data_IF_539879177894
#
_entry.id   IF_539879177894
#
_cell.length_a   1.000
_cell.length_b   1.000
_cell.length_c   1.000
_cell.angle_alpha   90.00
_cell.angle_beta   90.00
_cell.angle_gamma   90.00
#
_symmetry.space_group_name_H-M   'P 1'
#
loop_
_entity.id
_entity.type
_entity.pdbx_description
1 polymer ?
#
# COMPACT_ATOMS: atom_id res chain seq x y z
N UNK A 1 15.89 -21.25 -27.81
CA UNK A 1 15.50 -20.42 -26.57
C UNK A 1 14.91 -19.11 -26.82
N UNK A 2 13.69 -19.11 -26.72
CA UNK A 2 12.82 -18.02 -26.87
C UNK A 2 12.94 -17.07 -25.64
N UNK A 3 13.43 -15.54 -26.30
CA UNK A 3 13.78 -14.65 -25.17
C UNK A 3 12.45 -14.39 -24.75
N UNK A 4 11.99 -14.29 -23.48
CA UNK A 4 10.87 -13.60 -22.95
C UNK A 4 10.80 -11.83 -23.33
N UNK A 5 10.49 -11.78 -23.88
CA UNK A 5 10.10 -10.06 -24.20
C UNK A 5 8.84 -9.81 -23.64
N UNK A 6 8.68 -9.09 -22.68
CA UNK A 6 7.72 -8.16 -22.30
C UNK A 6 7.12 -7.31 -23.49
N UNK A 7 5.93 -7.88 -24.45
CA UNK A 7 4.85 -7.14 -25.23
C UNK A 7 4.68 -5.80 -25.08
N UNK A 8 4.88 -4.69 -24.44
CA UNK A 8 3.85 -3.61 -24.56
C UNK A 8 3.47 -3.49 -25.64
N UNK A 9 2.20 -2.80 -25.43
CA UNK A 9 1.03 -3.00 -26.99
C UNK A 9 2.08 -1.78 -28.19
N UNK A 10 2.20 -2.09 -29.12
CA UNK A 10 2.92 -1.31 -30.29
C UNK A 10 2.28 0.37 -30.01
N UNK A 11 1.26 0.76 -29.70
CA UNK A 11 0.60 1.84 -29.45
C UNK A 11 1.22 2.73 -28.25
N UNK A 12 1.78 1.90 -27.12
CA UNK A 12 2.12 2.65 -26.42
C UNK A 12 3.91 2.77 -26.28
N UNK A 13 4.28 2.42 -27.29
CA UNK A 13 5.70 2.79 -27.55
C UNK A 13 5.97 3.46 -28.65
N UNK A 14 4.41 3.68 -29.67
CA UNK A 14 5.06 4.85 -30.24
C UNK A 14 4.25 6.12 -29.69
N UNK A 15 3.70 6.31 -28.66
CA UNK A 15 3.50 7.75 -27.75
C UNK A 15 4.82 8.28 -27.66
N UNK A 16 5.32 8.83 -27.78
CA UNK A 16 6.32 10.34 -27.60
C UNK A 16 6.94 10.74 -26.25
N UNK A 17 7.58 9.76 -25.49
CA UNK A 17 7.93 10.58 -24.34
C UNK A 17 7.95 12.36 -24.69
N UNK A 18 6.78 12.29 -23.66
CA UNK A 18 6.38 14.21 -23.88
C UNK A 18 6.91 13.85 -22.24
N UNK A 19 7.85 14.72 -21.71
CA UNK A 19 8.12 15.62 -20.52
C UNK A 19 5.93 15.55 -20.41
N UNK A 20 5.92 15.06 -18.83
CA UNK A 20 4.39 14.69 -18.14
C UNK A 20 3.68 15.95 -18.42
N UNK A 21 3.04 16.28 -18.72
CA UNK A 21 1.53 17.34 -18.24
C UNK A 21 1.47 16.80 -16.82
N UNK A 22 2.11 17.52 -15.97
CA UNK A 22 2.03 17.26 -14.59
C UNK A 22 0.77 18.38 -14.43
N UNK A 23 -0.11 17.50 -13.50
CA UNK A 23 -1.36 18.68 -13.20
C UNK A 23 -0.73 19.93 -12.82
N UNK A 24 -0.77 21.43 -12.64
CA UNK A 24 -0.46 22.27 -12.13
C UNK A 24 -0.06 22.80 -10.39
N UNK A 25 0.02 21.30 -10.12
CA UNK A 25 0.16 21.36 -8.67
C UNK A 25 0.97 19.64 -8.04
N UNK A 26 1.42 19.31 -9.02
CA UNK A 26 2.08 18.01 -8.74
C UNK A 26 3.63 18.13 -8.60
N UNK A 27 3.87 17.77 -7.30
CA UNK A 27 5.76 17.43 -7.17
C UNK A 27 6.38 16.91 -7.73
N UNK A 28 7.85 17.34 -7.43
CA UNK A 28 8.89 18.02 -8.45
C UNK A 28 9.71 16.68 -8.38
N UNK A 29 9.05 15.54 -9.08
CA UNK A 29 9.35 14.68 -9.56
C UNK A 29 8.59 14.09 -10.65
N UNK A 30 7.70 15.09 -11.07
CA UNK A 30 6.72 15.28 -12.35
C UNK A 30 7.71 16.31 -12.91
N UNK A 31 8.91 16.91 -12.87
CA UNK A 31 9.94 17.81 -13.46
C UNK A 31 11.00 16.82 -14.28
N UNK A 32 10.82 15.22 -13.85
CA UNK A 32 11.47 14.44 -14.53
C UNK A 32 10.78 13.97 -15.70
N UNK A 33 11.56 13.65 -16.67
CA UNK A 33 11.08 12.41 -17.84
C UNK A 33 10.15 10.77 -17.44
N UNK A 34 9.17 10.86 -17.07
CA UNK A 34 8.09 9.82 -16.81
C UNK A 34 7.48 9.24 -18.28
N UNK A 35 7.70 8.13 -18.41
CA UNK A 35 6.95 7.52 -19.90
C UNK A 35 5.33 8.33 -20.04
N UNK A 36 4.72 8.60 -21.01
CA UNK A 36 4.36 9.50 -21.40
C UNK A 36 2.88 8.64 -21.38
N UNK A 37 2.36 7.37 -20.97
CA UNK A 37 1.65 7.01 -20.78
C UNK A 37 0.98 6.57 -19.19
N UNK A 38 2.27 7.29 -18.37
CA UNK A 38 1.79 7.27 -16.83
C UNK A 38 1.77 8.68 -16.15
N UNK A 39 0.80 9.40 -15.54
CA UNK A 39 0.51 10.37 -15.10
C UNK A 39 1.13 10.04 -13.46
N UNK A 40 2.05 11.02 -13.25
CA UNK A 40 2.54 11.01 -11.53
C UNK A 40 1.76 11.53 -11.18
N UNK A 41 0.81 11.97 -9.78
CA UNK A 41 0.04 12.30 -9.32
C UNK A 41 0.77 12.38 -7.69
N UNK A 42 1.14 14.01 -6.94
CA UNK A 42 1.64 13.81 -5.83
C UNK A 42 1.97 15.24 -5.41
N UNK A 43 1.18 15.35 -3.80
CA UNK A 43 1.11 16.87 -3.18
C UNK A 43 1.99 16.82 -1.89
N UNK A 44 3.05 17.53 -2.20
CA UNK A 44 3.68 17.36 -0.58
C UNK A 44 3.12 17.57 0.18
N UNK A 45 3.20 16.57 1.00
CA UNK A 45 2.62 16.87 2.78
C UNK A 45 3.58 17.58 3.60
N UNK A 46 2.87 17.83 4.56
CA UNK A 46 4.17 18.37 5.39
C UNK A 46 4.96 16.89 6.45
N UNK A 47 4.75 15.97 6.56
CA UNK A 47 5.44 14.80 6.77
C UNK A 47 5.90 13.82 5.53
N UNK A 48 6.73 13.07 6.27
CA UNK A 48 6.97 11.83 4.68
C UNK A 48 5.64 11.10 4.75
N UNK A 49 5.31 11.36 3.43
CA UNK A 49 4.59 10.27 2.67
C UNK A 49 5.11 8.44 2.38
N UNK A 50 4.11 7.89 2.33
CA UNK A 50 4.45 6.15 2.11
C UNK A 50 3.35 5.26 1.88
N UNK A 51 3.47 4.05 0.70
CA UNK A 51 2.98 3.23 0.63
C UNK A 51 1.03 4.29 -0.21
N UNK A 52 1.23 4.74 -1.41
CA UNK A 52 0.31 5.05 -1.82
C UNK A 52 -0.52 4.13 -2.39
N UNK A 53 -2.09 3.99 -2.78
CA UNK A 53 -2.84 3.38 -3.32
C UNK A 53 -4.77 4.21 -3.40
N UNK A 54 -4.72 3.82 -4.53
CA UNK A 54 -4.99 4.81 -5.60
C UNK A 54 -6.65 3.86 -5.88
N UNK A 55 -8.27 4.52 -5.81
CA UNK A 55 -9.02 3.79 -6.32
C UNK A 55 -9.89 4.66 -6.99
N UNK A 56 -10.91 4.18 -8.12
CA UNK A 56 -11.33 4.82 -8.51
C UNK A 56 -13.06 4.53 -8.26
N UNK A 57 -13.65 5.33 -8.11
CA UNK A 57 -15.36 5.19 -7.28
C UNK A 57 -15.83 5.23 -8.44
N UNK A 58 -17.33 4.48 -9.08
CA UNK A 58 -18.31 4.83 -9.94
C UNK A 58 -18.66 6.07 -10.24
N UNK A 59 -18.92 6.87 -9.81
CA UNK A 59 -18.95 8.63 -9.72
C UNK A 59 -18.26 8.83 -11.08
N UNK A 60 -16.37 8.06 -10.64
CA UNK A 60 -15.22 8.73 -11.57
C UNK A 60 -14.38 9.51 -10.73
N UNK A 61 -14.57 9.75 -9.75
CA UNK A 61 -13.76 10.42 -8.55
C UNK A 61 -12.67 9.25 -7.95
N UNK A 62 -11.43 9.64 -7.91
CA UNK A 62 -10.25 9.18 -7.78
C UNK A 62 -9.62 9.18 -5.89
N UNK A 63 -9.92 8.39 -5.21
CA UNK A 63 -9.13 8.21 -3.88
C UNK A 63 -7.73 7.55 -3.89
N UNK A 64 -6.69 8.67 -3.35
CA UNK A 64 -5.85 8.23 -2.33
C UNK A 64 -5.75 7.95 -1.34
N UNK A 65 -5.38 7.11 -1.08
CA UNK A 65 -5.09 6.82 0.41
C UNK A 65 -3.53 6.30 0.78
N UNK A 66 -2.76 7.17 2.07
CA UNK A 66 -1.23 6.99 1.92
C UNK A 66 -1.27 6.77 3.37
N UNK A 67 -0.04 6.13 3.99
CA UNK A 67 0.74 6.75 5.59
C UNK A 67 1.32 8.02 5.62
N UNK A 68 0.59 8.95 6.25
CA UNK A 68 1.88 10.11 6.66
C UNK A 68 2.35 10.24 7.63
N UNK A 69 3.84 10.40 8.32
CA UNK A 69 4.42 10.98 9.66
C UNK A 69 5.86 10.88 9.54
N UNK A 70 6.75 10.73 10.26
CA UNK A 70 8.02 10.37 10.35
C UNK A 70 8.75 9.62 8.98
N UNK A 71 9.81 8.80 9.98
CA UNK A 71 10.44 8.06 9.55
C UNK A 71 9.53 6.21 8.98
N UNK A 72 9.69 5.73 7.87
CA UNK A 72 9.05 4.63 7.88
C UNK A 72 9.55 3.69 8.24
N UNK A 73 10.39 3.61 9.38
CA UNK A 73 11.20 2.13 9.81
C UNK A 73 10.24 1.89 10.82
N UNK A 74 9.85 0.50 11.37
CA UNK A 74 9.04 0.33 11.99
C UNK A 74 9.45 0.64 13.76
N UNK A 75 8.71 1.35 14.64
CA UNK A 75 8.29 1.27 15.64
C UNK A 75 9.79 2.85 16.09
N UNK A 76 9.67 3.69 15.56
CA UNK A 76 10.36 4.92 15.22
C UNK A 76 9.48 6.15 14.91
N UNK A 77 8.57 5.97 14.85
CA UNK A 77 7.64 7.20 14.17
C UNK A 77 5.81 6.81 14.03
N UNK A 78 5.33 7.69 14.72
CA UNK A 78 3.56 6.51 14.38
C UNK A 78 3.64 7.65 12.99
N UNK A 79 2.69 6.69 12.55
CA UNK A 79 2.13 6.93 11.08
C UNK A 79 0.63 7.18 11.43
N UNK A 80 -0.09 7.63 10.53
CA UNK A 80 -1.52 8.06 10.40
C UNK A 80 -1.36 7.81 9.13
N UNK A 81 -3.52 7.37 8.27
CA UNK A 81 -3.82 7.06 6.98
C UNK A 81 -4.11 8.39 6.85
N UNK A 82 -3.71 8.51 5.17
CA UNK A 82 -4.68 10.18 4.88
C UNK A 82 -5.15 9.98 3.62
N UNK A 83 -6.90 10.17 3.42
CA UNK A 83 -7.11 10.30 1.92
C UNK A 83 -7.23 11.90 1.88
N UNK A 84 -6.93 11.86 -0.05
CA UNK A 84 -7.04 13.16 -0.69
C UNK A 84 -7.66 12.37 -2.20
N UNK A 85 -8.47 13.39 -2.61
CA UNK A 85 -9.89 12.72 -3.95
C UNK A 85 -9.55 13.94 -5.07
N UNK A 86 -9.62 13.58 -5.95
CA UNK A 86 -9.38 14.08 -7.43
C UNK A 86 -10.99 13.86 -7.96
N UNK A 87 -11.50 15.07 -9.03
CA UNK A 87 -12.85 15.09 -9.35
C UNK A 87 -12.83 15.37 -10.55
N UNK A 88 -11.51 15.51 -11.17
CA UNK A 88 -10.95 15.70 -12.69
C UNK A 88 -10.26 14.95 -13.11
N UNK A 89 -10.29 14.10 -12.72
CA UNK A 89 -9.51 12.74 -13.32
C UNK A 89 -7.42 12.90 -13.35
N UNK A 90 -7.46 13.37 -11.50
CA UNK A 90 -6.27 13.68 -11.71
C UNK A 90 -5.05 14.66 -11.84
N UNK A 91 -6.29 15.70 -12.18
CA UNK A 91 -5.61 16.95 -12.39
C UNK A 91 -5.70 17.77 -11.12
N UNK A 92 -6.60 17.93 -10.33
CA UNK A 92 -6.30 18.71 -9.19
C UNK A 92 -6.81 17.62 -8.09
N UNK A 93 -6.11 17.66 -6.57
CA UNK A 93 -6.38 17.35 -5.80
C UNK A 93 -6.93 18.03 -4.28
N UNK A 94 -8.00 17.33 -3.34
CA UNK A 94 -8.48 18.35 -2.14
C UNK A 94 -6.78 18.09 -1.05
N UNK A 95 -7.22 19.03 -0.11
CA UNK A 95 -6.50 18.78 1.21
C UNK A 95 -6.64 17.68 1.68
N UNK A 96 -5.38 17.16 2.12
CA UNK A 96 -5.52 15.45 2.72
C UNK A 96 -6.43 15.74 4.00
N UNK A 97 -7.52 14.95 4.07
CA UNK A 97 -8.54 14.16 5.58
C UNK A 97 -7.22 13.09 6.11
N UNK A 98 -7.33 13.16 7.47
CA UNK A 98 -6.88 11.70 8.44
C UNK A 98 -8.14 10.76 8.39
N UNK A 99 -8.18 10.16 8.14
CA UNK A 99 -9.06 8.83 8.19
C UNK A 99 -8.86 7.33 9.13
N UNK A 100 -7.72 7.81 9.67
CA UNK A 100 -7.17 6.51 10.61
C UNK A 100 -5.87 7.14 11.49
N UNK A 101 -6.18 7.14 12.72
CA UNK A 101 -5.30 8.18 13.43
C UNK A 101 -5.56 7.34 14.87
N UNK A 102 -4.97 6.60 14.62
CA UNK A 102 -4.82 5.28 16.19
C UNK A 102 -3.77 5.69 17.10
N UNK A 103 -3.39 5.47 18.27
CA UNK A 103 -2.12 5.41 18.95
C UNK A 103 -0.96 5.00 18.58
N UNK A 104 -1.17 4.11 17.25
CA UNK A 104 -0.13 3.16 17.26
C UNK A 104 0.41 3.55 15.69
N UNK A 105 1.18 3.07 15.26
CA UNK A 105 1.88 3.13 13.65
C UNK A 105 0.71 2.46 12.69
N UNK A 106 0.06 3.62 12.05
CA UNK A 106 -1.00 3.28 10.96
C UNK A 106 -0.60 3.26 10.23
N UNK A 107 -0.31 2.11 8.93
CA UNK A 107 0.40 1.80 8.07
C UNK A 107 0.07 1.01 7.10
N UNK A 108 0.33 0.50 5.50
CA UNK A 108 0.78 -0.03 4.49
C UNK A 108 -1.06 0.02 4.13
N UNK A 109 -1.51 1.05 3.90
CA UNK A 109 -3.27 1.26 3.69
C UNK A 109 -3.77 1.25 2.65
N UNK A 110 -4.60 0.20 2.07
CA UNK A 110 -4.89 -0.34 0.40
C UNK A 110 -6.36 -0.13 0.91
N UNK A 111 -6.95 0.67 -0.96
CA UNK A 111 -8.46 0.67 -0.52
C UNK A 111 -9.09 0.20 -1.87
N UNK A 112 -10.46 -0.27 -1.69
CA UNK A 112 -11.15 -0.83 -3.17
C UNK A 112 -12.37 -0.77 -2.69
N UNK A 113 -12.95 -0.34 -3.60
CA UNK A 113 -14.33 -0.53 -4.09
C UNK A 113 -14.98 -1.33 -3.98
N UNK A 114 -16.50 -1.45 -3.63
CA UNK A 114 -16.83 -3.01 -3.39
C UNK A 114 -18.25 -3.13 -4.30
N UNK A 115 -18.31 -4.08 -4.82
CA UNK A 115 -19.64 -4.14 -5.77
C UNK A 115 -21.11 -3.29 -5.63
N UNK A 116 -20.60 -3.63 -4.01
CA UNK A 116 -22.32 -2.82 -3.31
C UNK A 116 -21.99 -0.98 -3.26
N UNK A 117 -20.76 -0.85 -4.06
CA UNK A 117 -20.50 0.43 -3.82
C UNK A 117 -19.93 1.17 -2.46
N UNK A 118 -20.38 0.23 -1.50
CA UNK A 118 -19.43 0.21 -0.55
C UNK A 118 -17.42 0.38 -0.60
N UNK A 119 -16.67 0.87 0.31
CA UNK A 119 -15.60 1.40 0.41
C UNK A 119 -14.78 -0.12 1.43
N UNK A 120 -14.19 -0.59 1.22
CA UNK A 120 -13.08 -1.43 1.93
C UNK A 120 -11.82 -0.39 2.21
N UNK A 121 -11.39 0.02 3.14
CA UNK A 121 -9.60 -0.10 3.58
C UNK A 121 -9.38 -1.35 4.62
N UNK A 122 -7.85 -2.04 4.16
CA UNK A 122 -6.90 -2.49 4.84
C UNK A 122 -5.81 -1.69 5.13
N UNK A 123 -5.66 -1.94 6.35
CA UNK A 123 -4.41 -1.41 6.72
C UNK A 123 -3.78 -2.12 7.84
N UNK A 124 -2.38 -1.62 8.76
CA UNK A 124 -1.87 -2.35 9.50
C UNK A 124 -1.44 -1.50 10.36
N UNK A 125 -2.03 -2.27 11.79
CA UNK A 125 -1.52 -1.28 13.07
C UNK A 125 -0.44 -2.10 13.73
N UNK A 126 0.66 -0.99 13.81
CA UNK A 126 1.87 -1.62 14.50
C UNK A 126 2.09 -0.80 15.94
N UNK A 127 2.54 -2.06 16.69
CA UNK A 127 2.17 -1.51 18.27
C UNK A 127 3.83 -2.02 18.86
N UNK A 128 3.91 -0.91 19.82
CA UNK A 128 5.64 -1.30 20.31
C UNK A 128 6.70 -0.25 19.84
N UNK A 129 8.08 -0.38 20.61
CA UNK A 129 9.05 0.65 19.56
C UNK A 129 9.85 -0.33 20.41
N UNK A 130 10.86 -0.43 19.10
CA UNK A 130 12.25 -1.32 19.21
C UNK A 130 12.37 -2.62 19.06
N UNK A 131 12.34 -3.41 20.04
CA UNK A 131 12.35 -5.32 20.02
C UNK A 131 11.03 -5.47 20.22
N UNK A 132 9.87 -4.82 20.93
CA UNK A 132 8.66 -5.40 21.33
C UNK A 132 7.46 -4.92 20.44
N UNK A 133 7.70 -5.14 19.12
CA UNK A 133 6.92 -4.98 18.25
C UNK A 133 5.78 -5.80 17.82
N UNK A 134 4.75 -5.50 17.67
CA UNK A 134 3.88 -6.55 17.54
C UNK A 134 2.73 -6.03 16.15
N UNK A 135 2.36 -6.86 15.05
CA UNK A 135 1.49 -5.84 14.10
C UNK A 135 0.38 -7.06 13.87
N UNK A 136 -0.67 -6.07 13.54
CA UNK A 136 -2.38 -7.13 12.91
C UNK A 136 -2.75 -6.16 11.52
N UNK A 137 -3.24 -6.92 10.80
CA UNK A 137 -4.06 -6.12 9.59
C UNK A 137 -5.36 -6.01 10.26
N UNK A 138 -5.73 -5.32 9.99
CA UNK A 138 -7.20 -4.19 10.28
C UNK A 138 -8.05 -3.70 9.43
N UNK A 139 -9.26 -3.80 9.37
CA UNK A 139 -9.76 -3.53 8.08
C UNK A 139 -11.05 -2.36 8.60
N UNK A 140 -11.85 -1.48 7.72
CA UNK A 140 -12.80 -0.45 8.15
C UNK A 140 -13.65 -0.03 6.86
N UNK A 141 -14.52 0.56 6.62
CA UNK A 141 -15.64 0.65 5.60
C UNK A 141 -16.23 1.40 5.67
N UNK A 142 -16.22 2.43 4.57
CA UNK A 142 -17.50 3.41 4.34
C UNK A 142 -18.46 3.15 3.48
N UNK A 143 -19.42 3.97 3.82
CA UNK A 143 -20.85 3.83 2.91
C UNK A 143 -21.02 5.27 2.13
N UNK A 144 -20.01 5.88 2.62
CA UNK A 144 -20.58 6.98 1.84
C UNK A 144 -19.44 7.87 1.45
N UNK A 145 -18.69 7.00 0.53
CA UNK A 145 -17.63 7.28 -0.11
C UNK A 145 -16.21 7.48 0.33
N UNK A 146 -15.67 7.54 1.50
CA UNK A 146 -14.35 7.85 2.22
C UNK A 146 -14.94 8.86 3.03
N UNK A 147 -15.83 9.63 3.23
CA UNK A 147 -16.22 10.73 4.22
C UNK A 147 -15.97 10.50 5.56
N UNK A 148 -16.69 8.93 5.89
CA UNK A 148 -16.91 8.35 7.33
C UNK A 148 -16.67 6.93 7.17
N UNK A 149 -15.70 6.15 8.23
CA UNK A 149 -15.29 5.17 8.27
C UNK A 149 -15.83 4.53 9.72
N UNK A 150 -16.03 3.32 9.72
CA UNK A 150 -16.63 2.50 10.30
C UNK A 150 -14.96 2.31 11.85
N UNK A 151 -15.37 1.80 12.66
CA UNK A 151 -14.56 1.35 13.96
C UNK A 151 -13.84 0.46 13.14
N UNK A 152 -12.27 0.56 13.12
CA UNK A 152 -11.46 -0.58 13.01
C UNK A 152 -11.67 -2.48 13.24
N UNK A 153 -11.64 -3.30 12.65
CA UNK A 153 -11.72 -4.37 12.75
C UNK A 153 -10.52 -5.29 12.57
N UNK A 154 -10.27 -6.20 13.96
CA UNK A 154 -9.02 -6.87 13.44
C UNK A 154 -9.24 -7.82 12.81
N UNK A 155 -8.50 -8.41 11.86
CA UNK A 155 -8.80 -9.54 10.58
C UNK A 155 -8.37 -11.07 11.22
N UNK A 156 -7.45 -11.14 11.89
CA UNK A 156 -6.81 -12.14 12.34
C UNK A 156 -5.89 -11.71 13.99
N UNK A 157 -6.23 -12.85 14.87
CA UNK A 157 -5.36 -12.78 15.53
C UNK A 157 -3.71 -13.29 15.57
N UNK A 158 -3.35 -13.87 14.28
CA UNK A 158 -1.99 -14.63 14.23
C UNK A 158 -1.43 -13.28 14.32
N UNK A 159 -0.15 -13.17 15.48
CA UNK A 159 0.80 -12.57 15.17
C UNK A 159 1.53 -12.09 14.30
N UNK A 160 2.09 -10.53 14.17
CA UNK A 160 3.36 -10.43 13.18
C UNK A 160 2.54 -10.69 11.86
N UNK A 161 1.29 -10.14 11.71
CA UNK A 161 0.76 -10.52 10.59
C UNK A 161 0.49 -9.31 9.46
N UNK A 162 0.54 -8.36 8.25
CA UNK A 162 0.19 -7.67 7.93
C UNK A 162 -0.22 -7.82 6.35
N UNK A 163 -0.76 -6.84 6.96
CA UNK A 163 -2.15 -6.61 4.76
C UNK A 163 -0.87 -5.71 4.20
N UNK A 164 -0.88 -6.76 3.05
CA UNK A 164 -0.36 -6.39 1.78
C UNK A 164 -1.19 -6.08 0.36
N UNK A 165 -1.41 -4.93 -0.24
CA UNK A 165 -2.33 -4.80 -1.74
C UNK A 165 -3.90 -4.87 -0.87
N UNK A 166 -4.07 -4.36 -2.10
CA UNK A 166 -5.58 -4.10 -1.81
C UNK A 166 -6.37 -5.20 -1.89
N UNK A 167 -7.42 -5.21 -0.96
CA UNK A 167 -8.77 -6.31 -0.74
C UNK A 167 -9.36 -6.82 -2.65
N UNK A 168 -9.10 -7.80 -2.78
CA UNK A 168 -9.93 -8.81 -4.06
C UNK A 168 -11.13 -8.88 -3.62
N UNK A 169 -12.26 -8.04 -4.25
CA UNK A 169 -13.92 -9.28 -4.15
C UNK A 169 -14.00 -10.15 -5.02
N UNK A 170 -14.43 -11.53 -4.61
CA UNK A 170 -14.65 -12.52 -5.16
C UNK A 170 -16.07 -12.39 -5.83
N UNK A 171 -16.63 -13.48 -6.69
CA UNK A 171 -17.40 -13.16 -7.92
C UNK A 171 -19.18 -13.71 -6.91
N UNK A 172 -18.30 -14.53 -5.49
CA UNK A 172 -19.24 -14.72 -4.25
C UNK A 172 -19.44 -13.49 -3.31
N UNK A 173 -18.88 -12.45 -3.19
CA UNK A 173 -18.94 -11.99 -2.58
C UNK A 173 -18.04 -11.83 -1.53
N UNK A 174 -17.03 -13.08 -1.42
CA UNK A 174 -16.31 -13.20 -0.49
C UNK A 174 -14.91 -12.05 -0.60
N UNK A 175 -14.17 -11.76 0.62
CA UNK A 175 -13.36 -10.81 0.21
C UNK A 175 -11.72 -11.46 0.69
N UNK A 176 -10.83 -11.14 -0.15
CA UNK A 176 -9.83 -11.56 -0.24
C UNK A 176 -8.53 -10.75 0.18
N UNK A 177 -7.90 -10.46 1.12
CA UNK A 177 -6.95 -9.77 1.72
C UNK A 177 -5.42 -10.71 1.66
N UNK A 178 -4.93 -10.34 1.24
CA UNK A 178 -3.37 -10.76 1.11
C UNK A 178 -2.55 -9.99 2.16
N UNK A 179 -2.31 -11.27 3.08
CA UNK A 179 -1.36 -11.36 4.29
C UNK A 179 -0.14 -11.65 4.14
N UNK A 180 0.82 -10.86 4.60
CA UNK A 180 2.44 -11.62 4.19
C UNK A 180 2.73 -11.34 6.17
N UNK A 181 3.26 -12.24 6.84
CA UNK A 181 3.95 -12.94 7.83
C UNK A 181 5.03 -13.85 7.55
N UNK A 182 6.31 -13.54 9.15
CA UNK A 182 7.29 -14.46 9.27
C UNK A 182 6.84 -16.23 9.35
N UNK A 183 7.58 -16.54 8.52
CA UNK A 183 7.86 -18.14 9.02
C UNK A 183 7.42 -18.58 10.05
N UNK A 184 8.45 -18.21 11.11
CA UNK A 184 9.11 -18.45 12.10
C UNK A 184 8.64 -16.80 12.87
N UNK A 185 6.97 -16.71 13.78
CA UNK A 185 7.08 -15.62 14.48
C UNK A 185 8.00 -15.38 15.64
N UNK A 186 8.41 -16.30 16.04
CA UNK A 186 9.60 -15.89 17.05
C UNK A 186 10.93 -15.35 17.01
N UNK A 187 11.43 -15.49 15.57
CA UNK A 187 12.87 -14.54 15.04
C UNK A 187 12.20 -13.21 15.09
N UNK A 188 12.52 -12.59 15.76
CA UNK A 188 12.49 -11.14 15.98
C UNK A 188 13.75 -10.69 14.55
N UNK A 189 12.77 -9.33 14.10
CA UNK A 189 13.54 -8.90 13.16
C UNK A 189 15.21 -8.51 13.24
N UNK A 190 15.96 -10.32 13.43
CA UNK A 190 17.19 -9.90 12.68
C UNK A 190 17.20 -10.37 11.41
N UNK A 191 17.78 -8.93 10.87
CA UNK A 191 18.05 -9.10 9.22
C UNK A 191 18.91 -10.75 8.91
N UNK A 192 18.51 -11.27 7.91
CA UNK A 192 19.41 -12.15 7.46
C UNK A 192 20.50 -11.92 7.21
N UNK A 193 21.56 -12.13 8.01
CA UNK A 193 22.94 -12.73 7.95
C UNK A 193 22.97 -13.29 7.24
N UNK A 194 24.20 -12.88 5.91
CA UNK A 194 24.68 -13.82 4.93
C UNK A 194 24.80 -15.50 4.89
N UNK A 195 25.24 -15.40 6.28
CA UNK A 195 25.82 -16.85 6.89
C UNK A 195 23.87 -17.68 7.07
N UNK A 196 23.13 -17.08 7.45
CA UNK A 196 21.66 -17.60 7.98
C UNK A 196 20.89 -17.97 6.09
N UNK A 197 21.62 -17.45 5.10
CA UNK A 197 20.96 -17.41 3.85
C UNK A 197 21.90 -18.82 3.47
N UNK A 198 23.15 -18.92 3.55
CA UNK A 198 24.29 -19.97 3.28
C UNK A 198 23.38 -20.94 3.92
N UNK A 199 23.33 -21.15 5.87
CA UNK A 199 23.14 -22.05 6.40
C UNK A 199 21.75 -22.92 5.84
N UNK A 200 20.64 -21.67 5.23
CA UNK A 200 19.56 -22.19 4.71
C UNK A 200 19.71 -22.91 3.63
N UNK A 201 20.00 -22.72 2.80
CA UNK A 201 20.96 -23.34 1.23
C UNK A 201 21.39 -24.53 1.43
N UNK A 202 22.56 -24.93 2.34
CA UNK A 202 23.24 -25.66 3.23
C UNK A 202 22.18 -27.00 3.55
N UNK A 203 20.69 -26.31 4.09
CA UNK A 203 20.08 -27.37 4.55
C UNK A 203 19.03 -28.14 3.38
N UNK A 204 19.10 -27.02 2.45
CA UNK A 204 18.10 -27.53 1.36
C UNK A 204 18.88 -28.53 0.69
N UNK A 205 20.22 -27.80 0.11
CA UNK A 205 21.22 -28.94 0.04
C UNK A 205 21.36 -30.48 0.60
N UNK A 206 20.94 -30.76 1.73
CA UNK A 206 20.68 -31.75 2.54
C UNK A 206 19.81 -32.31 2.67
N UNK A 207 19.10 -31.56 1.96
CA UNK A 207 17.27 -31.83 2.19
C UNK A 207 16.72 -31.80 3.45
N UNK A 208 17.12 -31.56 4.43
CA UNK A 208 16.51 -30.81 5.58
C UNK A 208 15.10 -29.75 5.23
N UNK A 209 15.85 -28.93 4.22
CA UNK A 209 14.69 -27.91 4.46
C UNK A 209 14.12 -27.94 2.67
N UNK A 210 13.05 -28.04 2.45
CA UNK A 210 12.49 -27.76 1.08
C UNK A 210 13.13 -26.59 0.11
N UNK A 211 12.91 -26.44 -1.04
CA UNK A 211 13.59 -25.52 -1.27
C UNK A 211 11.36 -24.65 -1.85
#
# INVERSE_FOLDING_TARGET
>A
MERNVWRWKESQLRNPVVRGRSSDSISELADHEVHSDVIVAGRTYRENVYWPCVERLHTGELLVVYRAGGVHEAGRSRGRVLLTRSRDGGNTWSPPEVIIDTPYDDRGAHIALLSDGSLILSFTMLWGVGDAQWYYPYVCRSYDYGRTWTAPVRVTDAHMSASAGKILELPDGRLLLPVHRHRDPSRRWKWFEKEDIVRYFLDVEAGKEKR
#
